data_IF_589702335881
#
_entry.id   IF_589702335881
#
_cell.length_a   1.000
_cell.length_b   1.000
_cell.length_c   1.000
_cell.angle_alpha   90.00
_cell.angle_beta   90.00
_cell.angle_gamma   90.00
#
_symmetry.space_group_name_H-M   'P 1'
#
loop_
_entity.id
_entity.type
_entity.pdbx_description
1 polymer ?
#
# COMPACT_ATOMS: atom_id res chain seq x y z
N UNK A 1 -35.34 1.81 -21.88
CA UNK A 1 -35.28 0.56 -20.71
C UNK A 1 -33.79 -0.13 -20.27
N UNK A 2 -33.19 0.23 -19.39
CA UNK A 2 -31.74 -0.05 -18.94
C UNK A 2 -31.82 -0.77 -17.98
N UNK A 3 -31.20 -1.92 -19.17
CA UNK A 3 -31.31 -3.10 -17.71
C UNK A 3 -30.24 -3.21 -16.91
N UNK A 4 -30.43 -3.15 -15.44
CA UNK A 4 -29.76 -3.02 -14.17
C UNK A 4 -29.02 -4.42 -13.51
N UNK A 5 -29.11 -5.57 -15.01
CA UNK A 5 -28.40 -6.87 -14.78
C UNK A 5 -27.12 -6.43 -14.17
N UNK A 6 -26.37 -6.76 -13.05
CA UNK A 6 -25.20 -6.89 -12.60
C UNK A 6 -24.62 -7.77 -13.52
N UNK A 7 -23.59 -7.35 -14.43
CA UNK A 7 -23.33 -8.07 -15.38
C UNK A 7 -21.71 -8.99 -15.35
N UNK A 8 -21.33 -8.51 -14.18
CA UNK A 8 -20.48 -9.84 -13.76
C UNK A 8 -20.57 -9.09 -11.61
N UNK A 9 -19.88 -10.32 -11.38
CA UNK A 9 -19.45 -10.20 -10.10
C UNK A 9 -18.10 -9.97 -9.78
N UNK A 10 -17.03 -10.25 -10.94
CA UNK A 10 -15.67 -9.25 -11.84
C UNK A 10 -15.54 -8.07 -11.84
N UNK A 11 -14.76 -7.74 -11.78
CA UNK A 11 -14.00 -6.52 -12.66
C UNK A 11 -12.15 -6.44 -12.77
N UNK A 12 -11.68 -6.25 -13.66
CA UNK A 12 -10.61 -5.84 -13.46
C UNK A 12 -9.64 -4.56 -13.83
N UNK A 13 -8.95 -4.02 -13.15
CA UNK A 13 -8.06 -2.80 -13.04
C UNK A 13 -6.80 -3.35 -13.82
N UNK A 14 -6.28 -3.14 -14.97
CA UNK A 14 -5.08 -2.63 -15.57
C UNK A 14 -4.17 -1.38 -16.20
N UNK A 15 -3.01 -1.59 -15.89
CA UNK A 15 -2.70 -0.32 -15.99
C UNK A 15 -1.93 -0.45 -17.45
N UNK A 16 -1.62 0.50 -18.39
CA UNK A 16 -0.95 0.44 -19.29
C UNK A 16 -0.03 1.80 -20.07
N UNK A 17 1.20 1.61 -20.85
CA UNK A 17 1.95 2.41 -20.54
C UNK A 17 2.59 3.06 -19.34
N UNK A 18 2.60 4.14 -18.92
CA UNK A 18 3.09 4.99 -17.72
C UNK A 18 2.27 5.54 -17.25
N UNK A 19 0.85 6.28 -18.21
CA UNK A 19 -0.56 6.85 -17.73
C UNK A 19 -1.61 6.73 -17.72
N UNK A 20 -2.01 5.53 -18.34
CA UNK A 20 -3.41 5.32 -18.39
C UNK A 20 -3.85 3.72 -17.49
N UNK A 21 -5.00 4.03 -17.04
CA UNK A 21 -5.57 3.08 -15.87
C UNK A 21 -7.18 2.95 -16.34
N UNK A 22 -7.53 1.18 -17.03
CA UNK A 22 -8.36 1.05 -17.54
C UNK A 22 -9.67 0.23 -16.35
N UNK A 23 -10.24 0.33 -16.35
CA UNK A 23 -12.02 -0.75 -15.98
C UNK A 23 -12.37 -0.99 -16.98
N UNK A 24 -12.03 -2.96 -16.16
CA UNK A 24 -13.31 -3.30 -17.37
C UNK A 24 -14.27 -4.29 -16.49
N UNK A 25 -15.62 -4.07 -16.56
CA UNK A 25 -16.99 -4.75 -15.80
C UNK A 25 -17.19 -4.30 -14.58
N UNK A 26 -16.45 -3.29 -14.50
CA UNK A 26 -17.42 -2.18 -13.23
C UNK A 26 -18.45 -1.82 -13.69
N UNK A 27 -19.05 -1.89 -12.65
CA UNK A 27 -20.68 -0.46 -12.46
C UNK A 27 -20.21 0.77 -12.77
N UNK A 28 -21.00 1.30 -13.89
CA UNK A 28 -20.48 3.08 -13.71
C UNK A 28 -20.53 3.81 -12.91
N UNK A 29 -20.88 3.88 -11.87
CA UNK A 29 -20.57 4.29 -10.52
C UNK A 29 -19.21 4.22 -9.57
N UNK A 30 -18.49 2.91 -9.96
CA UNK A 30 -16.77 2.97 -9.53
C UNK A 30 -15.87 3.95 -10.63
N UNK A 31 -16.32 3.62 -12.12
CA UNK A 31 -15.13 4.51 -12.65
C UNK A 31 -15.46 5.85 -12.52
N UNK A 32 -16.72 6.30 -12.24
CA UNK A 32 -17.25 7.90 -11.97
C UNK A 32 -16.90 8.16 -10.17
N UNK A 33 -17.35 7.14 -9.37
CA UNK A 33 -16.94 7.65 -7.94
C UNK A 33 -15.62 7.92 -7.91
N UNK A 34 -14.56 6.77 -8.49
CA UNK A 34 -13.18 6.72 -8.14
C UNK A 34 -12.27 8.78 -8.68
N UNK A 35 -13.17 8.87 -9.74
CA UNK A 35 -12.21 10.14 -10.30
C UNK A 35 -12.01 11.54 -9.23
N UNK A 36 -12.09 12.36 -8.71
CA UNK A 36 -12.12 12.70 -7.12
C UNK A 36 -11.08 12.26 -6.62
N UNK A 37 -10.69 10.72 -6.16
CA UNK A 37 -9.73 10.42 -5.59
C UNK A 37 -8.95 10.14 -6.19
N UNK A 38 -8.33 10.09 -7.82
CA UNK A 38 -7.18 10.20 -8.73
C UNK A 38 -7.03 11.46 -8.87
N UNK A 39 -7.92 12.67 -8.55
CA UNK A 39 -7.51 13.88 -8.77
C UNK A 39 -6.80 14.77 -7.58
N UNK A 40 -7.37 13.52 -6.16
CA UNK A 40 -6.81 14.12 -5.31
C UNK A 40 -5.47 14.11 -4.66
N UNK A 41 -4.92 12.29 -5.57
CA UNK A 41 -3.65 12.05 -4.98
C UNK A 41 -2.97 12.30 -6.21
N UNK A 42 -3.11 12.83 -7.60
CA UNK A 42 -1.80 13.33 -8.33
C UNK A 42 -2.24 14.31 -9.14
N UNK A 43 -1.54 14.95 -8.27
CA UNK A 43 -1.59 16.43 -8.47
C UNK A 43 -1.35 17.40 -9.64
N UNK A 44 -0.69 16.50 -10.82
CA UNK A 44 -0.67 16.62 -12.32
C UNK A 44 -2.08 16.62 -12.95
N UNK A 45 -3.33 15.55 -12.19
CA UNK A 45 -4.30 15.26 -12.75
C UNK A 45 -4.87 14.63 -13.66
N UNK A 46 -5.78 14.48 -14.34
CA UNK A 46 -6.04 13.78 -15.30
C UNK A 46 -6.33 14.58 -16.80
N UNK A 47 -5.42 14.10 -17.79
CA UNK A 47 -5.76 14.34 -19.03
C UNK A 47 -6.67 14.34 -19.60
N UNK A 48 -7.41 13.34 -19.88
CA UNK A 48 -8.50 12.60 -20.34
C UNK A 48 -9.08 11.61 -19.80
N UNK A 49 -10.50 11.03 -19.94
CA UNK A 49 -10.97 10.23 -19.47
C UNK A 49 -12.22 9.68 -20.95
N UNK A 50 -12.10 8.41 -21.13
CA UNK A 50 -12.89 8.31 -22.34
C UNK A 50 -13.08 6.35 -22.32
N UNK A 51 -14.24 5.94 -23.20
CA UNK A 51 -14.13 4.49 -23.12
C UNK A 51 -13.22 4.29 -24.38
N UNK A 52 -12.37 2.98 -23.92
CA UNK A 52 -11.51 2.10 -24.73
C UNK A 52 -11.96 0.68 -25.23
N UNK A 53 -12.56 0.37 -26.10
CA UNK A 53 -13.30 -1.14 -26.15
C UNK A 53 -14.47 -0.98 -25.26
N UNK A 54 -14.63 -2.07 -24.46
CA UNK A 54 -15.55 -1.95 -23.29
C UNK A 54 -15.03 -1.61 -22.09
N UNK A 55 -13.55 -1.05 -22.04
CA UNK A 55 -13.55 -0.50 -20.87
C UNK A 55 -13.39 1.20 -21.12
N UNK A 56 -13.61 1.41 -19.43
CA UNK A 56 -13.21 2.60 -19.30
C UNK A 56 -11.92 3.11 -18.86
N UNK A 57 -11.38 4.42 -19.31
CA UNK A 57 -9.86 4.73 -19.70
C UNK A 57 -9.40 5.52 -19.23
N UNK A 58 -8.51 5.99 -17.66
CA UNK A 58 -8.13 7.48 -17.61
C UNK A 58 -7.09 7.17 -18.18
N UNK A 59 -6.51 8.59 -18.56
CA UNK A 59 -4.98 9.17 -18.65
C UNK A 59 -4.86 10.19 -17.74
N UNK A 60 -3.51 9.92 -17.48
CA UNK A 60 -3.13 10.54 -16.36
C UNK A 60 -1.94 11.95 -16.86
N UNK A 61 -2.02 13.09 -16.65
CA UNK A 61 -1.00 14.56 -17.03
C UNK A 61 0.25 13.23 -15.89
N UNK A 62 1.27 13.58 -17.11
CA UNK A 62 3.04 12.95 -16.67
C UNK A 62 2.68 11.69 -16.86
N UNK A 63 3.32 10.92 -15.70
CA UNK A 63 3.65 8.92 -15.91
C UNK A 63 3.73 8.64 -14.50
N UNK A 64 2.52 8.59 -13.42
CA UNK A 64 1.90 8.05 -12.54
C UNK A 64 2.91 6.58 -12.77
N UNK A 65 2.65 5.72 -13.77
CA UNK A 65 3.10 4.13 -13.40
C UNK A 65 4.21 3.84 -13.83
N UNK A 66 5.20 5.25 -14.41
CA UNK A 66 6.54 5.08 -14.89
C UNK A 66 7.33 6.17 -14.38
N UNK A 67 6.32 6.61 -12.61
CA UNK A 67 7.03 7.61 -12.07
C UNK A 67 8.87 7.61 -11.78
N UNK A 68 9.79 8.68 -11.86
CA UNK A 68 11.13 8.02 -11.31
C UNK A 68 10.83 9.23 -10.86
N UNK A 69 11.92 9.04 -9.75
CA UNK A 69 12.82 9.87 -8.47
C UNK A 69 11.90 9.51 -7.29
N UNK A 70 12.42 10.13 -6.08
CA UNK A 70 11.89 9.53 -4.96
C UNK A 70 10.44 10.05 -4.48
N UNK A 71 10.37 11.58 -4.75
CA UNK A 71 9.03 12.31 -4.55
C UNK A 71 7.64 11.51 -5.75
N UNK A 72 8.28 11.39 -6.89
CA UNK A 72 7.08 10.61 -7.70
C UNK A 72 6.90 9.13 -7.60
N UNK A 73 7.52 8.67 -7.79
CA UNK A 73 7.75 7.21 -6.85
C UNK A 73 6.61 7.09 -6.12
N UNK A 74 6.75 7.68 -4.82
CA UNK A 74 6.20 7.65 -3.22
C UNK A 74 4.70 8.03 -3.85
N UNK A 75 4.35 9.38 -4.80
CA UNK A 75 3.09 9.76 -5.51
C UNK A 75 2.54 9.02 -5.84
N UNK A 76 3.35 7.87 -6.90
CA UNK A 76 2.74 7.15 -7.48
C UNK A 76 1.82 5.59 -7.18
N UNK A 77 2.62 5.43 -5.65
CA UNK A 77 2.61 4.08 -4.75
C UNK A 77 1.39 4.51 -4.00
N UNK A 78 1.11 6.18 -3.46
CA UNK A 78 0.21 6.43 -3.04
C UNK A 78 -1.32 6.28 -4.25
N UNK A 79 -1.06 6.69 -5.65
CA UNK A 79 -2.31 6.64 -6.34
C UNK A 79 -2.98 5.33 -6.08
N UNK A 80 -1.61 3.97 -6.58
CA UNK A 80 -2.80 2.63 -6.10
C UNK A 80 -3.02 2.27 -4.90
N UNK A 81 -2.36 3.30 -3.72
CA UNK A 81 -2.68 2.46 -2.76
C UNK A 81 -4.41 3.13 -2.94
N UNK A 82 -4.53 4.44 -3.04
CA UNK A 82 -6.01 4.94 -2.69
C UNK A 82 -6.97 4.19 -3.71
N UNK A 83 -6.79 3.80 -4.94
CA UNK A 83 -7.49 2.96 -5.99
C UNK A 83 -8.13 1.61 -5.30
N UNK A 84 -6.52 0.98 -4.75
CA UNK A 84 -6.81 -0.38 -3.59
C UNK A 84 -8.07 0.09 -2.92
N UNK A 85 -7.59 1.23 -1.84
CA UNK A 85 -8.83 1.63 -0.56
C UNK A 85 -10.35 1.67 -0.96
N UNK A 86 -10.33 2.85 -2.05
CA UNK A 86 -11.39 2.81 -2.73
C UNK A 86 -12.24 2.02 -3.10
N UNK A 87 -12.15 1.02 -3.62
CA UNK A 87 -12.42 -0.17 -3.94
C UNK A 87 -12.92 -1.51 -2.86
N UNK A 88 -12.11 -1.26 -2.25
CA UNK A 88 -11.84 -1.93 -0.76
C UNK A 88 -13.50 -1.58 0.35
N UNK A 89 -13.23 -0.26 0.07
CA UNK A 89 -14.45 0.16 1.03
C UNK A 89 -15.64 0.37 0.07
N UNK A 90 -16.01 0.12 -1.29
CA UNK A 90 -16.95 -0.47 -2.22
C UNK A 90 -17.12 -2.00 -2.08
N UNK A 91 -16.21 -2.71 -1.01
CA UNK A 91 -16.95 -4.12 -1.22
C UNK A 91 -16.27 -5.09 -2.76
N UNK A 92 -15.49 -4.26 -3.54
CA UNK A 92 -14.66 -4.91 -4.11
C UNK A 92 -13.19 -5.51 -3.85
N UNK A 93 -13.18 -6.56 -3.65
CA UNK A 93 -11.70 -6.89 -3.12
C UNK A 93 -11.32 -7.61 -3.87
N UNK A 94 -9.81 -7.82 -4.01
CA UNK A 94 -8.69 -8.40 -4.74
C UNK A 94 -8.79 -9.69 -4.58
N UNK A 95 -8.79 -10.62 -5.64
CA UNK A 95 -9.18 -11.99 -5.89
C UNK A 95 -7.23 -12.26 -6.22
N UNK A 96 -6.93 -11.92 -7.25
CA UNK A 96 -5.23 -12.05 -7.72
C UNK A 96 -4.47 -10.66 -8.21
N UNK A 97 -3.66 -10.82 -8.57
CA UNK A 97 -2.91 -10.07 -9.73
C UNK A 97 -1.85 -10.60 -10.38
N UNK A 98 -2.38 -10.43 -11.86
CA UNK A 98 -1.96 -11.53 -13.27
C UNK A 98 -1.54 -10.29 -13.59
N UNK A 99 -0.13 -10.95 -14.79
CA UNK A 99 0.55 -10.36 -15.63
C UNK A 99 0.48 -11.61 -17.05
N UNK A 100 -0.77 -10.66 -17.88
CA UNK A 100 -1.02 -11.28 -19.03
C UNK A 100 -0.52 -11.24 -20.16
N UNK A 101 -0.12 -10.49 -20.46
CA UNK A 101 1.18 -10.08 -21.70
C UNK A 101 2.30 -10.84 -21.39
N UNK A 102 2.77 -11.03 -22.39
CA UNK A 102 4.48 -11.58 -22.73
C UNK A 102 5.25 -10.39 -23.43
N UNK A 103 4.57 -9.20 -23.52
CA UNK A 103 5.44 -7.86 -23.55
C UNK A 103 6.65 -7.49 -22.82
N UNK A 104 7.95 -6.96 -23.12
CA UNK A 104 8.83 -6.35 -21.93
C UNK A 104 8.61 -5.67 -21.09
N UNK A 105 7.70 -4.67 -21.43
CA UNK A 105 6.91 -3.72 -20.75
C UNK A 105 4.86 -4.44 -19.82
N UNK A 106 5.69 -5.61 -19.75
CA UNK A 106 4.37 -5.82 -18.61
C UNK A 106 4.09 -5.36 -17.40
N UNK A 107 2.74 -4.95 -17.29
CA UNK A 107 2.13 -4.68 -16.16
C UNK A 107 1.45 -5.14 -15.39
N UNK A 108 1.03 -5.02 -14.33
CA UNK A 108 -0.33 -5.92 -13.80
C UNK A 108 -1.48 -5.76 -14.16
N UNK A 109 -2.33 -6.64 -14.48
CA UNK A 109 -4.03 -6.35 -14.05
C UNK A 109 -4.48 -7.11 -12.55
N UNK A 110 -5.01 -6.39 -12.35
CA UNK A 110 -5.56 -6.62 -11.07
C UNK A 110 -7.36 -7.61 -10.94
N UNK A 111 -7.50 -8.47 -10.76
CA UNK A 111 -8.55 -8.99 -10.39
C UNK A 111 -9.42 -8.46 -9.44
N UNK A 112 -10.53 -8.43 -9.66
CA UNK A 112 -11.63 -8.09 -8.25
C UNK A 112 -12.67 -8.65 -8.23
N UNK A 113 -13.30 -9.41 -6.97
CA UNK A 113 -14.83 -9.85 -7.01
C UNK A 113 -15.34 -8.91 -6.01
N UNK A 114 -16.50 -8.51 -6.65
CA UNK A 114 -17.30 -7.32 -5.58
C UNK A 114 -18.27 -8.77 -4.05
N UNK A 115 -17.72 -8.09 -3.16
CA UNK A 115 -18.36 -9.25 -2.30
C UNK A 115 -20.50 -8.65 -2.26
N UNK A 116 -21.56 -9.87 -2.18
CA UNK A 116 -22.70 -9.53 -2.63
C UNK A 116 -22.80 -9.42 -1.12
N UNK A 117 -23.65 -8.33 -0.92
CA UNK A 117 -24.42 -8.57 0.29
C UNK A 117 -26.16 -9.21 -0.19
N UNK A 118 -26.45 -10.58 0.56
CA UNK A 118 -27.26 -10.73 0.14
C UNK A 118 -28.31 -10.49 0.93
N UNK A 119 -29.27 -9.87 0.30
CA UNK A 119 -30.43 -8.38 0.51
C UNK A 119 -31.49 -9.31 0.06
N UNK A 120 -31.54 -10.75 -0.53
CA UNK A 120 -32.84 -11.31 -0.68
C UNK A 120 -33.21 -12.48 -0.26
N UNK A 121 -34.27 -12.57 0.26
CA UNK A 121 -35.71 -13.58 0.49
C UNK A 121 -34.95 -14.64 1.12
N UNK A 122 -36.07 -14.97 1.83
CA UNK A 122 -36.40 -16.45 2.35
C UNK A 122 -35.90 -17.53 2.58
N UNK A 123 -34.65 -17.83 2.94
CA UNK A 123 -34.60 -19.24 4.00
C UNK A 123 -33.60 -18.62 5.48
N UNK A 124 -33.97 -18.70 6.26
CA UNK A 124 -33.56 -18.90 7.52
C UNK A 124 -32.01 -19.30 7.51
N UNK A 125 -31.10 -18.88 8.36
CA UNK A 125 -30.13 -19.80 8.89
C UNK A 125 -28.69 -19.49 8.37
N UNK A 126 -28.17 -18.54 7.59
CA UNK A 126 -27.04 -17.96 7.28
C UNK A 126 -26.82 -16.73 7.98
N UNK A 127 -25.85 -16.40 8.53
CA UNK A 127 -25.39 -15.42 9.76
C UNK A 127 -25.44 -14.16 8.68
N UNK A 128 -26.16 -13.47 8.80
CA UNK A 128 -25.48 -12.05 8.04
C UNK A 128 -24.16 -11.80 7.81
N UNK A 129 -23.75 -11.59 6.31
CA UNK A 129 -22.02 -11.23 5.73
C UNK A 129 -21.67 -10.27 6.91
N UNK A 130 -21.17 -10.20 7.91
CA UNK A 130 -20.47 -9.03 8.46
C UNK A 130 -19.37 -7.95 7.70
N UNK A 131 -20.18 -6.65 7.86
CA UNK A 131 -19.56 -5.41 7.12
C UNK A 131 -17.96 -5.50 6.81
N UNK A 132 -17.07 -5.00 5.48
CA UNK A 132 -16.21 -4.96 6.07
C UNK A 132 -15.71 -4.23 6.97
N UNK A 133 -14.27 -4.61 7.57
CA UNK A 133 -13.72 -3.87 8.76
C UNK A 133 -13.08 -2.45 7.87
N UNK A 134 -13.64 -1.14 8.82
CA UNK A 134 -12.71 -0.26 8.66
C UNK A 134 -11.28 -0.26 8.44
N UNK A 135 -10.16 0.12 7.10
CA UNK A 135 -9.00 -0.44 7.40
C UNK A 135 -7.55 0.59 7.31
N UNK A 136 -6.55 0.60 7.37
CA UNK A 136 -5.60 1.63 7.22
C UNK A 136 -4.61 1.05 6.46
N UNK A 137 -3.92 1.62 5.44
CA UNK A 137 -3.19 0.98 4.59
C UNK A 137 -1.79 1.62 4.92
N UNK A 138 -0.85 0.44 4.60
CA UNK A 138 0.73 0.93 4.47
C UNK A 138 0.89 0.25 3.35
N UNK A 139 1.98 0.97 2.77
CA UNK A 139 3.00 0.41 1.74
C UNK A 139 4.10 0.43 1.69
N UNK A 140 4.50 -0.84 1.42
CA UNK A 140 6.41 -1.14 1.80
C UNK A 140 6.98 -1.44 0.59
N UNK A 141 8.15 -0.51 0.32
CA UNK A 141 8.73 -0.58 -1.36
C UNK A 141 10.37 -0.87 -1.20
N UNK A 142 10.83 -1.51 -1.95
CA UNK A 142 11.95 -2.16 -2.15
C UNK A 142 12.40 -0.99 -2.64
N UNK A 143 13.81 0.05 -2.89
CA UNK A 143 14.33 0.90 -3.43
C UNK A 143 15.56 0.97 -3.34
N UNK A 144 15.76 1.13 -4.46
CA UNK A 144 17.60 0.64 -5.15
C UNK A 144 17.71 -0.56 -5.20
N UNK A 145 18.71 -0.39 -4.59
CA UNK A 145 19.49 -1.84 -3.90
C UNK A 145 19.41 -2.59 -2.55
N UNK A 146 19.39 -1.03 -2.00
CA UNK A 146 19.44 -1.11 -0.66
C UNK A 146 18.87 -0.59 0.46
N UNK A 147 17.73 0.23 0.02
CA UNK A 147 16.46 0.83 0.81
C UNK A 147 15.03 0.13 0.87
N UNK A 148 14.70 0.18 1.82
CA UNK A 148 13.02 -0.45 2.10
C UNK A 148 12.31 0.87 2.34
N UNK A 149 11.27 1.46 1.81
CA UNK A 149 10.45 2.89 2.08
C UNK A 149 9.08 1.86 2.81
N UNK A 150 8.97 2.72 3.65
CA UNK A 150 7.17 2.92 4.01
C UNK A 150 6.67 4.43 3.96
N UNK A 151 5.26 4.04 3.26
CA UNK A 151 4.69 5.38 3.09
C UNK A 151 3.39 5.10 3.64
N UNK A 152 2.81 5.66 4.74
CA UNK A 152 1.83 5.31 5.42
C UNK A 152 0.57 6.38 5.26
N UNK A 153 -0.57 6.02 5.32
CA UNK A 153 -1.48 6.99 5.19
C UNK A 153 -1.56 8.23 6.83
N UNK A 154 -2.09 9.31 5.99
CA UNK A 154 -1.56 10.88 7.44
C UNK A 154 -2.75 10.97 7.76
N UNK A 155 -4.06 10.46 6.53
CA UNK A 155 -5.11 10.95 6.29
C UNK A 155 -6.22 10.12 7.48
N UNK A 156 -6.20 9.24 7.89
CA UNK A 156 -7.14 8.67 8.69
C UNK A 156 -7.07 8.37 10.39
N UNK A 157 -7.64 9.84 11.27
CA UNK A 157 -8.13 9.34 12.54
C UNK A 157 -7.52 10.40 13.64
N UNK A 158 -7.72 10.63 14.63
CA UNK A 158 -7.40 11.03 15.70
C UNK A 158 -5.90 11.58 15.58
N UNK A 159 -4.93 12.27 15.49
CA UNK A 159 -3.72 12.22 15.91
C UNK A 159 -3.16 12.32 17.46
N UNK A 160 -3.23 11.07 17.65
CA UNK A 160 -2.05 10.62 18.87
C UNK A 160 -0.63 11.28 18.57
N UNK A 161 -0.16 12.31 18.65
CA UNK A 161 0.88 12.83 18.16
C UNK A 161 1.97 12.81 18.62
N UNK A 162 2.97 11.87 18.58
CA UNK A 162 4.25 12.02 19.04
C UNK A 162 5.19 12.80 18.67
N UNK A 163 5.82 13.51 19.34
CA UNK A 163 7.09 14.45 18.83
C UNK A 163 8.16 13.83 18.56
N UNK A 164 8.88 13.63 17.46
CA UNK A 164 9.83 12.38 16.63
C UNK A 164 11.11 13.12 17.42
N UNK A 165 11.29 12.00 18.56
CA UNK A 165 12.78 12.22 19.07
C UNK A 165 13.63 11.81 18.30
N UNK A 166 14.59 12.42 17.51
CA UNK A 166 15.65 12.00 16.81
C UNK A 166 16.17 11.55 17.68
N UNK A 167 16.92 10.05 16.49
CA UNK A 167 17.15 8.76 17.32
C UNK A 167 18.58 8.96 17.92
N UNK A 168 18.74 9.20 19.28
CA UNK A 168 20.12 9.32 20.42
C UNK A 168 18.90 8.23 21.46
N UNK A 169 19.42 6.90 21.81
CA UNK A 169 18.90 6.42 23.05
C UNK A 169 19.95 6.81 23.94
N UNK A 170 19.68 8.12 24.77
CA UNK A 170 20.50 8.29 25.98
C UNK A 170 19.95 7.37 26.86
N UNK A 171 20.62 6.32 27.17
CA UNK A 171 20.56 6.02 28.42
C UNK A 171 20.93 7.16 29.63
N UNK A 172 20.15 7.42 30.69
CA UNK A 172 20.05 8.48 31.81
C UNK A 172 18.57 9.29 31.54
N UNK A 173 17.74 9.30 32.66
CA UNK A 173 16.61 9.84 32.82
C UNK A 173 16.98 11.41 32.59
N UNK A 174 16.92 12.48 31.62
CA UNK A 174 17.16 14.03 31.71
C UNK A 174 15.60 14.12 31.71
N UNK A 175 14.91 14.98 32.40
CA UNK A 175 13.67 15.48 32.14
C UNK A 175 13.90 17.00 30.83
N UNK A 176 13.40 16.79 30.01
CA UNK A 176 13.95 17.61 28.94
C UNK A 176 12.36 19.27 29.24
N UNK A 177 12.63 20.26 29.91
CA UNK A 177 12.04 21.36 30.16
C UNK A 177 11.80 22.15 28.22
N UNK A 178 10.52 22.28 28.93
CA UNK A 178 9.91 23.37 27.62
C UNK A 178 10.39 24.26 26.89
N UNK A 179 11.51 24.84 27.64
CA UNK A 179 12.26 25.69 26.60
C UNK A 179 13.16 25.32 25.31
N UNK A 180 13.09 23.35 25.03
CA UNK A 180 13.52 23.12 24.13
C UNK A 180 12.72 22.81 23.02
N UNK A 181 11.41 23.73 23.09
CA UNK A 181 10.70 23.25 21.80
C UNK A 181 10.37 23.37 20.72
N UNK A 182 11.28 25.18 20.74
CA UNK A 182 11.31 26.19 19.80
C UNK A 182 12.14 26.72 18.83
N UNK A 183 12.80 25.11 19.12
CA UNK A 183 14.43 25.55 18.19
C UNK A 183 14.50 24.19 16.94
N UNK A 184 13.13 23.45 16.89
CA UNK A 184 13.60 21.81 16.43
C UNK A 184 12.41 22.85 14.94
N UNK A 185 13.08 23.06 13.57
CA UNK A 185 12.60 23.08 12.44
C UNK A 185 11.08 22.03 12.03
N UNK A 186 10.03 21.99 11.90
CA UNK A 186 8.78 21.06 11.25
C UNK A 186 9.14 20.08 11.48
N UNK A 187 9.23 19.07 12.45
CA UNK A 187 8.88 17.97 12.73
C UNK A 187 7.42 17.14 13.04
N UNK A 188 7.79 16.45 11.01
CA UNK A 188 6.59 15.61 11.35
C UNK A 188 6.34 14.80 12.08
N UNK A 189 4.72 14.82 12.41
CA UNK A 189 4.50 14.28 13.54
C UNK A 189 3.64 12.71 13.40
N UNK A 190 4.58 11.76 13.74
CA UNK A 190 4.21 10.54 13.39
C UNK A 190 2.90 9.85 14.20
N UNK A 191 2.18 8.98 13.59
CA UNK A 191 1.33 8.65 14.71
C UNK A 191 2.00 7.63 15.89
N UNK A 192 1.44 7.64 16.80
CA UNK A 192 2.32 6.55 18.00
C UNK A 192 2.35 5.24 17.04
N UNK A 193 1.57 4.30 16.83
CA UNK A 193 1.47 3.19 16.22
C UNK A 193 2.07 2.83 15.17
N UNK A 194 2.81 3.66 14.61
CA UNK A 194 3.78 3.76 13.25
C UNK A 194 4.99 3.34 13.86
N UNK A 195 5.15 4.56 14.88
CA UNK A 195 6.63 4.77 15.87
C UNK A 195 6.95 3.32 15.98
N UNK A 196 5.72 2.78 16.85
CA UNK A 196 6.12 1.13 17.44
C UNK A 196 6.37 0.73 16.73
N UNK A 197 5.84 0.25 15.26
CA UNK A 197 6.04 -0.45 14.08
C UNK A 197 7.57 -0.04 13.53
N UNK A 198 7.93 1.02 13.39
CA UNK A 198 9.77 1.33 12.84
C UNK A 198 10.28 1.13 13.62
N UNK A 199 10.32 1.02 15.16
CA UNK A 199 10.98 0.74 16.12
C UNK A 199 11.07 -1.17 16.30
N UNK A 200 10.00 -1.69 16.06
CA UNK A 200 9.82 -3.25 16.04
C UNK A 200 10.91 -3.44 14.46
N UNK A 201 10.21 -3.05 13.83
CA UNK A 201 11.62 -3.28 12.44
C UNK A 201 12.44 -3.31 12.57
N UNK A 202 13.23 -1.70 13.05
CA UNK A 202 14.46 -1.44 13.27
C UNK A 202 15.61 -2.55 14.59
N UNK A 203 14.84 -3.00 15.51
CA UNK A 203 14.99 -3.69 16.78
C UNK A 203 15.69 -5.13 16.13
N UNK A 204 14.29 -5.62 14.73
CA UNK A 204 14.39 -7.38 13.95
C UNK A 204 15.61 -6.79 12.94
N UNK A 205 15.84 -5.64 12.24
CA UNK A 205 16.69 -5.18 10.99
C UNK A 205 18.08 -5.61 11.60
N UNK A 206 18.60 -4.95 13.04
CA UNK A 206 19.67 -4.58 13.60
C UNK A 206 20.14 -6.16 14.57
N UNK A 207 19.14 -7.08 14.80
CA UNK A 207 19.52 -8.16 15.48
C UNK A 207 20.00 -9.14 13.97
N UNK A 208 19.42 -8.61 13.05
CA UNK A 208 19.56 -9.64 11.96
C UNK A 208 21.36 -9.08 10.94
N UNK A 209 21.88 -8.36 11.60
CA UNK A 209 22.75 -7.04 11.26
C UNK A 209 22.85 -6.63 9.79
N UNK A 210 21.32 -6.46 9.81
CA UNK A 210 21.37 -5.67 8.28
C UNK A 210 20.74 -4.16 8.12
N UNK A 211 20.67 -3.56 9.20
CA UNK A 211 20.10 -2.19 9.22
C UNK A 211 21.32 -1.27 9.35
N UNK A 212 21.34 -0.45 8.34
CA UNK A 212 22.33 0.89 9.05
C UNK A 212 21.81 2.19 9.15
N UNK A 213 20.67 2.53 8.75
CA UNK A 213 20.21 3.77 9.39
C UNK A 213 18.81 3.71 9.11
N UNK A 214 17.67 4.64 9.72
CA UNK A 214 16.42 4.98 9.63
C UNK A 214 16.48 6.30 9.21
N UNK A 215 15.73 7.02 8.45
CA UNK A 215 15.47 8.25 8.15
C UNK A 215 13.90 8.55 7.93
N UNK A 216 13.44 9.67 8.00
CA UNK A 216 12.22 10.21 7.37
C UNK A 216 12.84 11.03 6.29
N UNK A 217 12.03 10.50 4.99
CA UNK A 217 12.41 11.15 3.61
C UNK A 217 10.95 11.67 3.43
N UNK A 218 10.63 12.57 3.21
CA UNK A 218 9.32 14.01 3.04
C UNK A 218 8.60 13.16 3.40
N UNK A 219 7.19 12.13 3.28
CA UNK A 219 6.23 11.81 3.46
C UNK A 219 6.36 10.30 3.77
N UNK A 220 7.26 9.87 3.82
CA UNK A 220 7.58 7.86 4.09
C UNK A 220 9.37 8.10 4.78
N UNK A 221 8.90 6.82 5.76
CA UNK A 221 10.48 6.42 6.40
C UNK A 221 10.83 5.48 5.46
N UNK A 222 11.82 5.98 5.45
CA UNK A 222 13.21 4.63 4.75
C UNK A 222 13.84 3.92 5.72
N UNK A 223 14.76 2.93 5.73
CA UNK A 223 15.38 2.23 6.22
C UNK A 223 16.78 2.21 4.82
N UNK A 224 18.14 2.04 5.11
CA UNK A 224 18.88 1.68 4.80
C UNK A 224 19.94 0.64 4.95
N UNK A 225 19.81 -0.42 4.06
CA UNK A 225 20.09 -1.67 4.53
C UNK A 225 21.43 -2.01 3.83
N UNK A 226 22.60 -2.54 5.01
CA UNK A 226 23.17 -3.26 4.55
C UNK A 226 23.41 -4.39 3.14
N UNK A 227 24.79 -4.55 2.28
CA UNK A 227 24.97 -5.67 1.64
C UNK A 227 23.74 -5.61 0.40
N UNK A 228 23.40 -4.74 -0.33
CA UNK A 228 23.01 -4.68 -1.17
C UNK A 228 21.46 -6.00 -1.51
N UNK A 229 20.60 -5.86 -0.41
CA UNK A 229 19.81 -6.95 -0.37
C UNK A 229 18.64 -7.41 -1.26
N UNK A 230 18.66 -5.76 -2.31
CA UNK A 230 17.39 -6.38 -3.51
C UNK A 230 18.52 -6.54 -4.54
N UNK A 231 19.53 -6.87 -4.12
CA UNK A 231 20.27 -7.07 -5.30
C UNK A 231 21.35 -8.37 -5.39
N UNK A 232 20.67 -9.01 -4.80
CA UNK A 232 21.25 -10.28 -3.91
C UNK A 232 22.52 -10.98 -4.59
N UNK A 233 23.68 -11.63 -4.07
CA UNK A 233 24.23 -12.30 -5.03
C UNK A 233 24.80 -13.75 -3.61
N UNK A 234 24.89 -14.73 -4.31
CA UNK A 234 25.50 -15.92 -3.86
C UNK A 234 24.93 -15.90 -2.47
N UNK A 235 25.40 -15.71 -0.66
CA UNK A 235 24.99 -16.64 0.27
C UNK A 235 23.75 -15.27 0.59
N UNK A 236 24.29 -13.68 -0.25
CA UNK A 236 22.93 -12.78 0.28
C UNK A 236 21.63 -12.84 -0.57
N UNK A 237 21.42 -13.97 -1.30
CA UNK A 237 20.00 -14.26 -1.97
C UNK A 237 19.25 -14.76 -0.60
N UNK A 238 20.32 -15.86 0.45
CA UNK A 238 19.44 -16.08 1.65
C UNK A 238 18.70 -15.13 2.20
N UNK A 239 19.79 -14.56 2.55
CA UNK A 239 19.84 -13.36 3.51
C UNK A 239 18.65 -12.45 3.36
N UNK A 240 18.37 -12.22 1.78
CA UNK A 240 17.48 -11.44 1.36
C UNK A 240 16.15 -11.88 1.90
N UNK A 241 16.36 -13.51 2.00
CA UNK A 241 14.86 -13.96 2.31
C UNK A 241 14.51 -14.34 3.36
N UNK A 242 15.14 -14.26 4.28
CA UNK A 242 15.20 -14.06 6.20
C UNK A 242 14.98 -13.14 6.24
N UNK A 243 15.62 -11.81 5.57
CA UNK A 243 14.95 -10.00 5.89
C UNK A 243 13.70 -10.43 5.13
N UNK A 244 12.95 -10.72 4.11
CA UNK A 244 11.17 -11.06 4.23
C UNK A 244 10.60 -11.48 4.80
N UNK A 245 10.77 -12.45 5.13
CA UNK A 245 10.62 -13.28 6.23
C UNK A 245 10.03 -12.75 7.67
N UNK A 246 11.49 -12.11 8.19
CA UNK A 246 10.78 -10.89 8.97
C UNK A 246 10.65 -10.18 8.65
N UNK A 247 10.67 -9.21 7.82
CA UNK A 247 9.32 -7.96 7.86
C UNK A 247 8.35 -8.77 7.89
N UNK A 248 7.67 -9.40 7.18
CA UNK A 248 6.38 -10.02 7.13
C UNK A 248 6.15 -10.31 8.48
N UNK A 249 6.77 -11.08 9.43
CA UNK A 249 6.61 -11.78 10.96
C UNK A 249 6.10 -10.72 11.30
N UNK A 250 7.18 -9.61 11.26
CA UNK A 250 7.05 -8.38 12.33
C UNK A 250 5.83 -7.64 12.07
N UNK A 251 5.51 -7.53 10.33
CA UNK A 251 4.07 -6.59 10.03
C UNK A 251 2.74 -6.90 10.34
N UNK A 252 2.70 -8.49 10.84
CA UNK A 252 1.94 -9.28 11.26
C UNK A 252 1.74 -9.39 12.96
N UNK A 253 2.75 -9.61 13.65
CA UNK A 253 2.47 -9.00 15.38
C UNK A 253 1.84 -7.55 15.32
N UNK A 254 1.97 -6.68 14.08
CA UNK A 254 1.53 -5.44 14.26
C UNK A 254 0.05 -5.28 14.00
N UNK A 255 -0.59 -6.86 13.20
CA UNK A 255 -1.84 -6.51 13.18
C UNK A 255 -1.94 -6.23 11.45
N UNK A 256 -0.71 -5.88 10.56
CA UNK A 256 -0.57 -5.81 9.35
C UNK A 256 -0.64 -7.54 8.14
N UNK A 257 -1.94 -6.98 7.18
CA UNK A 257 -2.16 -8.28 6.44
C UNK A 257 -1.43 -7.39 5.13
N UNK A 258 -0.78 -8.37 4.64
CA UNK A 258 -0.37 -8.44 3.05
C UNK A 258 -2.23 -8.24 2.05
N UNK A 259 -2.13 -7.42 1.13
CA UNK A 259 -3.13 -7.45 0.25
C UNK A 259 -2.73 -7.13 -1.05
N UNK A 260 -2.00 -6.88 -1.04
CA UNK A 260 -1.37 -6.48 -3.19
C UNK A 260 -0.13 -6.74 -3.42
N UNK A 261 0.58 -7.31 -3.92
CA UNK A 261 2.27 -7.58 -4.62
C UNK A 261 2.02 -6.69 -6.01
N UNK A 262 2.30 -5.86 -6.03
CA UNK A 262 2.70 -4.80 -7.83
C UNK A 262 3.24 -4.30 -7.93
N UNK A 263 3.96 -4.65 -9.45
CA UNK A 263 5.22 -4.15 -9.62
C UNK A 263 5.15 -3.23 -10.67
N UNK A 264 5.75 -2.14 -9.52
CA UNK A 264 6.13 -0.98 -10.08
C UNK A 264 7.34 -0.54 -10.82
N UNK A 265 7.98 -0.24 -11.82
CA UNK A 265 8.64 0.26 -12.32
C UNK A 265 9.36 1.29 -11.63
N UNK A 266 10.75 0.45 -11.22
CA UNK A 266 11.79 1.73 -10.55
C UNK A 266 12.70 2.49 -11.36
N UNK A 267 13.74 3.87 -10.91
CA UNK A 267 14.11 4.28 -12.12
C UNK A 267 15.40 3.93 -12.94
N UNK A 268 15.67 4.75 -13.78
CA UNK A 268 16.90 4.76 -14.46
C UNK A 268 17.56 3.44 -14.77
N UNK A 269 16.97 2.10 -15.09
CA UNK A 269 17.55 1.28 -15.34
C UNK A 269 16.45 0.59 -16.23
N UNK A 270 15.86 -0.15 -17.66
CA UNK A 270 15.24 -0.74 -18.35
C UNK A 270 14.84 -1.97 -17.47
N UNK A 271 15.76 -2.65 -16.75
CA UNK A 271 15.98 -3.91 -16.16
C UNK A 271 15.26 -4.08 -14.68
N UNK A 272 15.09 -2.57 -13.75
CA UNK A 272 14.71 -2.40 -12.81
C UNK A 272 13.34 -2.72 -12.04
N UNK A 273 12.48 -3.82 -12.38
CA UNK A 273 11.53 -4.24 -11.47
C UNK A 273 11.53 -4.18 -10.32
N UNK A 274 10.69 -3.82 -9.35
CA UNK A 274 10.43 -4.15 -7.57
C UNK A 274 9.50 -4.06 -7.38
N UNK A 275 8.78 -5.03 -6.78
CA UNK A 275 7.53 -5.19 -6.42
C UNK A 275 7.48 -4.61 -5.21
N UNK A 276 5.76 -3.91 -5.23
CA UNK A 276 5.46 -2.65 -4.53
C UNK A 276 4.67 -3.83 -3.54
N UNK A 277 4.62 -3.58 -2.13
CA UNK A 277 3.31 -4.46 -1.24
C UNK A 277 2.57 -3.34 -0.26
N UNK A 278 1.30 -4.08 -0.96
CA UNK A 278 0.14 -2.93 0.09
C UNK A 278 -0.14 -4.38 1.35
N UNK A 279 -0.43 -3.22 2.66
CA UNK A 279 -0.89 -3.95 3.72
C UNK A 279 -2.20 -3.42 4.33
N UNK A 280 -2.90 -4.10 4.90
CA UNK A 280 -4.05 -3.44 5.68
C UNK A 280 -4.13 -4.07 6.77
N UNK A 281 -4.37 -3.02 7.93
CA UNK A 281 -4.86 -3.53 9.23
C UNK A 281 -6.28 -2.80 9.86
N UNK A 282 -7.07 -4.00 10.31
CA UNK A 282 -7.67 -2.92 11.09
C UNK A 282 -8.35 -1.73 12.13
N UNK A 283 -8.86 -0.67 11.62
CA UNK A 283 -8.94 0.19 12.31
C UNK A 283 -8.84 0.22 14.00
N UNK A 284 -9.33 -1.07 14.56
CA UNK A 284 -9.88 -1.28 15.68
C UNK A 284 -8.77 -2.55 16.09
N UNK A 285 -7.67 -2.53 15.19
CA UNK A 285 -7.15 -3.68 15.78
C UNK A 285 -6.63 -3.38 16.90
N UNK A 286 -6.29 -4.35 18.03
CA UNK A 286 -5.53 -3.86 19.72
C UNK A 286 -4.73 -4.85 19.24
N UNK A 287 -3.22 -4.02 19.88
CA UNK A 287 -2.20 -5.04 20.40
C UNK A 287 -2.38 -6.46 20.99
N UNK A 288 -1.76 -7.67 20.70
CA UNK A 288 -2.53 -9.04 20.84
C UNK A 288 -3.27 -9.61 20.38
N UNK A 289 -4.09 -9.07 20.03
CA UNK A 289 -5.83 -9.85 19.08
C UNK A 289 -5.04 -10.67 18.40
N UNK A 290 -5.99 -11.50 18.57
CA UNK A 290 -5.81 -12.74 17.39
C UNK A 290 -6.20 -12.54 15.95
N UNK A 291 -5.64 -13.21 15.04
CA UNK A 291 -5.90 -12.72 13.51
C UNK A 291 -6.82 -13.12 12.91
N UNK A 292 -7.98 -12.23 13.04
CA UNK A 292 -9.39 -12.79 12.56
C UNK A 292 -9.18 -12.67 10.86
N UNK A 293 -9.19 -14.21 10.65
CA UNK A 293 -9.02 -14.24 8.94
C UNK A 293 -9.45 -13.91 7.81
N UNK A 294 -10.44 -13.18 8.36
CA UNK A 294 -11.83 -12.66 7.41
C UNK A 294 -11.20 -11.56 6.76
N UNK A 295 -9.76 -10.52 6.67
CA UNK A 295 -9.46 -9.50 6.20
C UNK A 295 -8.87 -9.16 4.67
N UNK A 296 -8.36 -10.91 4.60
CA UNK A 296 -7.73 -10.41 3.09
C UNK A 296 -8.07 -11.51 2.29
N UNK A 297 -8.66 -12.51 2.17
CA UNK A 297 -8.70 -13.65 1.47
C UNK A 297 -10.05 -13.51 1.27
N UNK A 298 -10.52 -13.34 -0.26
CA UNK A 298 -11.46 -14.49 -0.39
C UNK A 298 -12.05 -15.96 -0.59
N UNK A 299 -12.84 -16.29 0.46
CA UNK A 299 -12.68 -17.73 0.50
C UNK A 299 -13.18 -18.07 -0.82
N UNK A 300 -12.47 -18.93 -1.40
CA UNK A 300 -12.50 -19.63 -2.84
C UNK A 300 -13.34 -20.94 -2.12
N UNK A 301 -15.02 -20.92 -2.03
CA UNK A 301 -15.71 -21.81 -1.81
C UNK A 301 -16.55 -22.02 -3.07
#
# INVERSE_FOLDING_TARGET
MSSDEPTSSFGTISFHYSDKLRFLQFPESIYRDIRPVLVAVWAPGIQSEDFYGDSYQYQFQGRPFGAFGDEAGVASRRLVRDILAFLYERSWLLVTTICPSKQKDRKDTLIFRQRQEHTHGLSSSISPIAALPSVEWLVVAPQGSARLRFIYDNHSGPKDIITKTSGRLMSDGVKVTDADSAALGSSQLVPHDLGLLLDALKLAFDKMGCAQTGDWNQDSFEFKLKDRLWRPRGENTVKARLLLLKLIETLDRQGWRSYASLRHRTEGDDHKKSDTWYFVRAKDWVRGSPFNGELATPLLD
#
